data_IF_525463026579
#
_entry.id   IF_525463026579
#
_cell.length_a   1.000
_cell.length_b   1.000
_cell.length_c   1.000
_cell.angle_alpha   90.00
_cell.angle_beta   90.00
_cell.angle_gamma   90.00
#
_symmetry.space_group_name_H-M   'P 1'
#
loop_
_entity.id
_entity.type
_entity.pdbx_description
1 polymer ?
#
# COMPACT_ATOMS: atom_id res chain seq x y z
N UNK A 1 0.63 3.03 8.63
CA UNK A 1 0.91 1.82 7.46
C UNK A 1 1.83 2.02 7.10
N UNK A 2 2.84 2.99 6.68
CA UNK A 2 4.12 2.73 6.18
C UNK A 2 5.63 2.68 6.35
N UNK A 3 5.49 2.31 8.20
CA UNK A 3 5.96 2.13 9.04
C UNK A 3 6.16 0.27 8.98
N UNK A 4 4.69 0.46 9.00
CA UNK A 4 4.32 -1.39 8.71
C UNK A 4 5.20 -2.01 7.93
N UNK A 5 4.25 -1.98 6.98
CA UNK A 5 5.23 -1.89 5.95
C UNK A 5 6.59 -2.40 5.57
N UNK A 6 7.50 -0.82 5.72
CA UNK A 6 8.97 -1.24 5.89
C UNK A 6 9.08 -2.50 6.79
N UNK A 7 9.17 -2.33 8.17
CA UNK A 7 9.23 -3.79 9.50
C UNK A 7 8.99 -4.53 8.49
N UNK A 8 7.64 -4.83 8.31
CA UNK A 8 7.21 -6.19 7.45
C UNK A 8 8.28 -6.95 6.49
N UNK A 9 8.30 -5.76 5.77
CA UNK A 9 9.15 -6.22 4.32
C UNK A 9 10.71 -6.74 4.68
N UNK A 10 10.94 -5.73 5.47
CA UNK A 10 12.47 -5.80 6.15
C UNK A 10 12.69 -7.23 6.88
N UNK A 11 12.04 -7.89 7.58
CA UNK A 11 11.59 -9.02 8.31
C UNK A 11 11.87 -10.05 7.06
N UNK A 12 10.87 -10.50 6.35
CA UNK A 12 11.15 -11.44 5.28
C UNK A 12 12.41 -10.99 3.88
N UNK A 13 12.30 -9.99 3.54
CA UNK A 13 13.40 -9.58 2.22
C UNK A 13 14.03 -8.53 2.48
N UNK A 14 15.13 -7.81 3.56
CA UNK A 14 15.76 -7.20 3.94
C UNK A 14 16.34 -6.04 2.65
N UNK A 15 16.69 -6.94 1.42
CA UNK A 15 16.99 -6.33 -0.02
C UNK A 15 16.28 -5.18 -0.26
N UNK A 16 15.41 -5.82 -0.36
CA UNK A 16 13.63 -4.83 -0.50
C UNK A 16 13.62 -3.49 -0.25
N UNK A 17 14.30 -3.15 0.85
CA UNK A 17 14.13 -2.02 1.54
C UNK A 17 14.79 -1.15 0.38
N UNK A 18 15.33 -1.52 -0.01
CA UNK A 18 16.74 0.25 -0.82
C UNK A 18 15.65 0.41 -2.05
N UNK A 19 14.46 -0.69 -2.73
CA UNK A 19 13.68 0.26 -3.54
C UNK A 19 12.36 0.45 -2.74
N UNK A 20 12.25 0.16 -1.53
CA UNK A 20 10.83 0.90 -0.76
C UNK A 20 11.22 2.26 0.18
N UNK A 21 11.93 2.41 0.80
CA UNK A 21 12.05 3.32 1.81
C UNK A 21 12.12 4.80 1.08
N UNK A 22 13.17 4.38 0.00
CA UNK A 22 13.14 6.22 -0.58
C UNK A 22 11.36 6.55 -1.34
N UNK A 23 10.88 5.93 -2.15
CA UNK A 23 9.55 6.40 -2.38
C UNK A 23 8.15 6.21 -1.12
N UNK A 24 8.58 5.38 -0.56
CA UNK A 24 7.56 5.17 0.91
C UNK A 24 8.31 6.15 1.90
N UNK A 25 9.34 6.57 2.15
CA UNK A 25 9.75 7.88 2.67
C UNK A 25 9.38 9.35 2.13
N UNK A 26 9.23 9.36 0.78
CA UNK A 26 8.65 10.34 0.48
C UNK A 26 7.03 10.52 0.36
N UNK A 27 6.83 9.82 -0.17
CA UNK A 27 5.11 9.55 0.42
C UNK A 27 4.32 9.23 1.49
N UNK A 28 5.19 9.23 3.07
CA UNK A 28 5.28 9.24 4.28
C UNK A 28 4.97 10.54 4.17
N UNK A 29 6.41 11.86 4.49
CA UNK A 29 6.41 12.95 4.69
C UNK A 29 5.44 13.76 3.86
N UNK A 30 5.13 13.68 2.72
CA UNK A 30 4.62 14.07 2.21
C UNK A 30 2.57 14.58 2.83
N UNK A 31 2.57 13.29 3.68
CA UNK A 31 1.18 12.67 4.00
C UNK A 31 1.79 13.76 5.19
N UNK A 32 2.47 13.41 5.81
CA UNK A 32 2.66 13.96 7.58
C UNK A 32 2.94 15.21 7.33
N UNK A 33 3.56 16.13 6.31
CA UNK A 33 3.52 17.53 6.38
C UNK A 33 2.23 18.34 5.92
N UNK A 34 1.51 17.60 5.58
CA UNK A 34 0.00 18.12 5.17
C UNK A 34 -1.08 18.27 6.39
N UNK A 35 -0.48 16.83 7.40
CA UNK A 35 -1.39 16.70 8.67
C UNK A 35 -0.93 17.96 9.88
N UNK A 36 0.51 17.89 9.55
CA UNK A 36 1.06 18.69 10.53
C UNK A 36 0.49 20.27 9.93
N UNK A 37 0.48 20.76 8.99
CA UNK A 37 0.03 21.90 8.70
C UNK A 37 -1.07 22.30 9.34
N UNK A 38 -2.52 21.03 8.98
CA UNK A 38 -3.64 20.88 9.51
C UNK A 38 -3.56 21.25 11.21
N UNK A 39 -2.49 20.93 11.49
CA UNK A 39 -2.61 20.68 13.02
C UNK A 39 -2.36 21.68 13.82
N UNK A 40 -1.22 22.19 12.92
CA UNK A 40 -0.75 23.33 13.06
C UNK A 40 -1.47 24.84 13.42
N UNK A 41 -2.57 24.65 12.46
CA UNK A 41 -3.65 25.75 12.07
C UNK A 41 -4.79 25.30 13.01
N UNK A 42 -5.21 24.28 13.24
CA UNK A 42 -6.31 23.90 14.27
C UNK A 42 -5.92 24.56 15.50
N UNK A 43 -4.59 24.74 15.94
CA UNK A 43 -4.24 24.94 17.42
C UNK A 43 -4.46 26.44 17.41
N UNK A 44 -3.45 26.79 16.36
CA UNK A 44 -4.14 28.74 16.17
C UNK A 44 -5.40 29.05 16.66
N UNK A 45 -6.34 28.31 16.09
CA UNK A 45 -7.71 28.69 15.81
C UNK A 45 -8.41 28.18 17.17
N UNK A 46 -7.73 27.65 18.02
CA UNK A 46 -8.32 27.04 19.15
C UNK A 46 -9.44 26.51 19.09
N UNK A 47 -9.81 25.54 18.23
CA UNK A 47 -10.92 24.59 17.94
C UNK A 47 -10.71 24.00 19.18
N UNK A 48 -12.46 24.00 19.68
CA UNK A 48 -12.03 23.52 20.62
C UNK A 48 -12.39 21.38 20.16
N UNK A 49 -11.91 20.71 21.04
CA UNK A 49 -11.50 19.53 20.73
C UNK A 49 -12.69 18.73 21.32
N UNK A 50 -13.90 18.71 20.36
CA UNK A 50 -15.49 17.67 20.19
C UNK A 50 -14.47 16.04 21.12
N UNK A 51 -14.89 16.52 22.75
CA UNK A 51 -14.73 14.96 23.18
C UNK A 51 -15.95 14.15 22.48
N UNK A 52 -15.78 13.27 21.83
CA UNK A 52 -16.24 12.03 21.33
C UNK A 52 -16.53 11.23 22.72
N UNK A 53 -17.87 11.34 23.16
CA UNK A 53 -18.80 10.84 24.19
C UNK A 53 -19.08 9.30 23.80
N UNK A 54 -18.34 9.03 22.32
CA UNK A 54 -18.70 7.55 22.25
C UNK A 54 -17.70 6.40 22.67
N UNK A 55 -18.14 6.03 23.76
CA UNK A 55 -17.59 4.79 24.22
C UNK A 55 -17.78 3.72 23.34
N UNK A 56 -16.71 3.83 22.34
CA UNK A 56 -16.57 2.49 21.53
C UNK A 56 -16.68 1.21 22.14
N UNK A 57 -17.47 0.55 21.92
CA UNK A 57 -17.14 -0.77 22.98
C UNK A 57 -16.05 -1.21 21.94
N UNK A 58 -14.84 -1.40 23.36
CA UNK A 58 -13.83 -1.76 22.42
C UNK A 58 -13.70 -3.55 22.17
N UNK A 59 -14.23 -4.22 20.71
CA UNK A 59 -13.71 -5.47 20.67
C UNK A 59 -12.41 -5.93 20.88
N UNK A 60 -12.67 -7.10 21.68
CA UNK A 60 -11.44 -7.54 21.94
C UNK A 60 -10.32 -7.71 20.42
N UNK A 61 -9.13 -7.13 21.07
CA UNK A 61 -8.03 -7.45 19.61
C UNK A 61 -7.46 -8.48 19.00
N UNK A 62 -8.15 -9.63 19.71
CA UNK A 62 -7.88 -11.05 19.24
C UNK A 62 -9.32 -11.22 18.58
N UNK A 63 -9.16 -10.98 17.67
CA UNK A 63 -10.63 -10.95 16.60
C UNK A 63 -9.38 -11.97 15.64
N UNK A 64 -10.66 -13.32 15.55
CA UNK A 64 -9.96 -14.74 14.83
C UNK A 64 -10.39 -14.27 13.47
N UNK A 65 -11.70 -13.51 12.78
CA UNK A 65 -11.96 -13.22 11.47
C UNK A 65 -11.34 -12.02 10.78
N UNK A 66 -10.71 -11.57 11.01
CA UNK A 66 -9.61 -10.70 10.59
C UNK A 66 -7.87 -11.47 10.31
N UNK A 67 -7.94 -12.10 11.07
CA UNK A 67 -6.83 -13.19 10.64
C UNK A 67 -7.36 -14.09 9.92
N UNK A 68 -8.12 -15.03 9.68
CA UNK A 68 -8.83 -15.93 8.59
C UNK A 68 -8.98 -15.04 7.51
N UNK A 69 -9.29 -13.46 7.12
CA UNK A 69 -9.62 -12.95 6.04
C UNK A 69 -8.16 -12.52 5.62
N UNK A 70 -7.06 -12.42 6.50
CA UNK A 70 -5.56 -12.24 5.98
C UNK A 70 -5.31 -13.45 5.20
N UNK A 71 -5.12 -14.72 6.12
CA UNK A 71 -4.67 -15.91 5.66
C UNK A 71 -5.61 -16.29 4.04
N UNK A 72 -6.55 -15.49 3.87
CA UNK A 72 -7.10 -16.53 2.75
C UNK A 72 -6.67 -15.66 1.71
N UNK A 73 -6.56 -14.06 1.71
CA UNK A 73 -6.46 -13.14 0.48
C UNK A 73 -4.75 -13.96 0.30
N UNK A 74 -4.32 -13.88 1.27
CA UNK A 74 -2.44 -14.85 1.10
C UNK A 74 -2.55 -15.74 0.17
N UNK A 75 -3.59 -16.63 0.26
CA UNK A 75 -3.57 -17.92 -0.16
C UNK A 75 -4.36 -17.61 -1.93
N UNK A 76 -4.79 -16.79 -1.58
CA UNK A 76 -5.78 -16.29 -3.12
C UNK A 76 -4.79 -15.54 -3.81
N UNK A 77 -4.05 -14.75 -3.57
CA UNK A 77 -2.96 -13.71 -4.26
C UNK A 77 -1.64 -14.82 -4.75
N UNK A 78 -1.07 -15.87 -3.54
CA UNK A 78 -0.54 -16.85 -4.45
C UNK A 78 -0.68 -18.21 -4.83
N UNK A 79 -2.07 -18.35 -4.88
CA UNK A 79 -2.70 -19.12 -5.92
C UNK A 79 -3.02 -18.73 -7.23
N UNK A 80 -3.47 -17.11 -7.85
CA UNK A 80 -3.42 -16.68 -8.74
C UNK A 80 -2.22 -16.71 -9.62
N UNK A 81 -1.12 -16.13 -8.36
CA UNK A 81 -0.13 -15.97 -9.00
C UNK A 81 0.56 -17.43 -9.71
N UNK A 82 0.78 -18.70 -8.70
CA UNK A 82 0.89 -19.67 -9.82
C UNK A 82 -0.12 -19.75 -11.01
N UNK A 83 -1.20 -19.84 -11.07
CA UNK A 83 -1.95 -20.40 -12.01
C UNK A 83 -1.23 -19.09 -13.04
N UNK A 84 -1.03 -17.88 -12.88
CA UNK A 84 -0.44 -16.72 -13.78
C UNK A 84 0.92 -17.33 -14.32
N UNK A 85 1.59 -17.84 -13.58
CA UNK A 85 3.06 -18.17 -13.82
C UNK A 85 2.64 -19.58 -15.11
N UNK A 86 1.67 -20.51 -14.82
CA UNK A 86 1.95 -21.94 -15.54
C UNK A 86 0.98 -20.97 -16.86
N UNK A 87 0.01 -20.27 -16.96
CA UNK A 87 -0.40 -19.58 -18.22
C UNK A 87 0.95 -19.05 -19.05
N UNK A 88 1.34 -17.92 -18.59
CA UNK A 88 2.65 -17.78 -19.25
C UNK A 88 3.88 -18.39 -19.74
N UNK A 89 4.07 -19.62 -18.92
CA UNK A 89 4.95 -20.50 -19.87
C UNK A 89 4.53 -20.87 -21.09
N UNK A 90 3.01 -21.35 -21.51
CA UNK A 90 2.75 -21.46 -22.56
C UNK A 90 2.09 -20.93 -23.58
N UNK A 91 1.41 -19.29 -23.05
CA UNK A 91 0.49 -18.64 -23.76
C UNK A 91 1.54 -17.53 -24.44
N UNK A 92 2.76 -17.05 -23.62
CA UNK A 92 3.30 -15.75 -23.58
C UNK A 92 4.77 -15.91 -24.64
N UNK A 93 4.99 -15.82 -25.27
CA UNK A 93 6.43 -15.27 -25.75
C UNK A 93 7.28 -15.19 -25.30
N UNK A 94 8.65 -15.63 -25.42
CA UNK A 94 10.02 -15.22 -24.45
C UNK A 94 10.01 -14.25 -24.16
N UNK A 95 10.03 -12.95 -25.32
CA UNK A 95 10.63 -12.08 -25.32
C UNK A 95 9.47 -10.97 -24.54
N UNK A 96 8.20 -11.55 -24.30
CA UNK A 96 7.40 -10.26 -23.77
C UNK A 96 6.74 -11.29 -22.06
N UNK A 97 7.49 -12.42 -21.76
CA UNK A 97 7.22 -12.82 -20.32
C UNK A 97 7.41 -11.73 -19.04
N UNK A 98 8.31 -10.92 -18.78
CA UNK A 98 8.67 -10.38 -17.61
C UNK A 98 7.68 -8.91 -17.95
N UNK A 99 7.71 -8.22 -18.97
CA UNK A 99 6.63 -7.06 -19.15
C UNK A 99 5.03 -7.75 -18.51
N UNK A 100 4.87 -9.14 -19.31
CA UNK A 100 3.50 -9.01 -18.58
C UNK A 100 3.55 -9.78 -17.06
N UNK A 101 4.19 -10.19 -16.23
CA UNK A 101 4.82 -10.75 -15.62
C UNK A 101 4.64 -9.22 -14.83
N UNK A 102 5.07 -8.25 -15.00
CA UNK A 102 5.39 -6.80 -14.22
C UNK A 102 3.63 -6.22 -14.27
N UNK A 103 3.29 -6.22 -15.50
CA UNK A 103 1.76 -5.74 -15.16
C UNK A 103 0.80 -6.84 -14.30
N UNK A 104 1.18 -7.80 -14.54
CA UNK A 104 0.00 -9.12 -13.65
C UNK A 104 0.29 -8.72 -11.81
N UNK A 105 1.62 -8.61 -12.13
CA UNK A 105 1.81 -8.51 -10.34
C UNK A 105 1.54 -7.08 -9.94
N UNK A 106 1.94 -5.99 -10.79
CA UNK A 106 1.04 -4.54 -10.47
C UNK A 106 -0.25 -4.45 -10.20
N UNK A 107 -1.14 -5.11 -11.16
CA UNK A 107 -2.42 -5.16 -11.05
C UNK A 107 -2.84 -6.04 -9.67
N UNK A 108 -2.40 -6.64 -9.53
CA UNK A 108 -2.65 -7.33 -8.21
C UNK A 108 -2.25 -6.15 -7.21
N UNK A 109 -1.45 -6.01 -7.05
CA UNK A 109 -0.99 -4.97 -5.92
C UNK A 109 -2.44 -3.79 -6.15
N UNK A 110 -2.77 -3.79 -7.15
CA UNK A 110 -3.63 -2.47 -7.39
C UNK A 110 -4.96 -2.83 -6.59
N UNK A 111 -5.60 -4.03 -6.92
CA UNK A 111 -6.85 -4.72 -6.47
C UNK A 111 -6.82 -5.25 -5.04
N UNK A 112 -5.89 -5.83 -4.52
CA UNK A 112 -5.50 -6.41 -3.67
C UNK A 112 -5.10 -5.36 -2.49
N UNK A 113 -4.65 -4.16 -2.94
CA UNK A 113 -4.41 -3.07 -2.15
C UNK A 113 -5.48 -2.55 -1.81
N UNK A 114 -6.55 -2.59 -2.15
CA UNK A 114 -8.23 -2.26 -1.58
C UNK A 114 -8.78 -2.90 -0.40
N UNK A 115 -7.86 -4.20 -0.32
CA UNK A 115 -8.63 -4.93 0.87
C UNK A 115 -7.74 -4.52 1.97
N UNK A 116 -5.94 -5.24 1.63
CA UNK A 116 -5.11 -5.34 2.61
C UNK A 116 -3.64 -5.12 2.13
N UNK A 117 -2.97 -4.09 2.62
CA UNK A 117 -1.41 -4.13 1.91
C UNK A 117 -0.49 -4.73 2.36
N UNK A 118 -0.97 -5.47 3.74
CA UNK A 118 0.29 -6.63 4.39
C UNK A 118 0.23 -8.14 3.42
N UNK A 119 -1.23 -8.20 3.26
CA UNK A 119 -1.06 -9.00 2.72
C UNK A 119 -0.40 -9.44 1.00
N UNK A 120 0.10 -8.13 0.41
CA UNK A 120 0.36 -8.15 -0.75
C UNK A 120 2.25 -7.94 -0.48
N UNK A 121 2.27 -7.04 0.39
CA UNK A 121 4.03 -6.68 1.34
C UNK A 121 4.52 -8.33 1.42
N UNK A 122 3.56 -8.98 1.94
CA UNK A 122 4.04 -10.50 2.55
C UNK A 122 4.34 -11.03 0.92
N UNK A 123 3.65 -11.14 0.18
CA UNK A 123 3.70 -12.49 -0.92
C UNK A 123 4.71 -11.99 -1.71
N UNK A 124 4.91 -10.44 -1.86
CA UNK A 124 5.63 -9.40 -3.39
C UNK A 124 7.26 -10.11 -2.37
N UNK A 125 7.18 -9.79 -0.95
CA UNK A 125 8.68 -9.66 -0.35
C UNK A 125 9.10 -11.27 -0.45
N UNK A 126 8.19 -12.39 -0.18
CA UNK A 126 8.40 -13.07 -0.64
C UNK A 126 8.88 -14.28 -1.89
N UNK A 127 8.19 -13.60 -2.89
CA UNK A 127 8.41 -13.86 -4.51
C UNK A 127 9.78 -13.10 -4.70
N UNK A 128 9.85 -11.69 -4.16
CA UNK A 128 11.23 -11.84 -4.17
C UNK A 128 12.49 -12.21 -3.29
N UNK A 129 12.45 -12.82 -2.32
CA UNK A 129 13.34 -13.69 -1.55
C UNK A 129 13.06 -14.72 -2.39
N UNK A 130 12.20 -15.60 -2.93
CA UNK A 130 12.65 -16.83 -3.98
C UNK A 130 12.72 -16.78 -5.06
N UNK A 131 13.23 -15.11 -5.46
CA UNK A 131 13.59 -15.00 -7.10
C UNK A 131 12.51 -15.59 -8.52
N UNK A 132 11.33 -15.43 -7.77
CA UNK A 132 9.95 -15.86 -8.60
C UNK A 132 9.63 -14.30 -9.28
N UNK A 133 9.87 -13.59 -8.20
CA UNK A 133 9.69 -12.20 -8.80
C UNK A 133 10.71 -10.87 -8.52
N UNK A 134 11.00 -10.17 -9.86
CA UNK A 134 12.15 -9.52 -9.53
C UNK A 134 12.06 -8.50 -8.42
N UNK A 135 12.76 -8.12 -8.11
CA UNK A 135 12.94 -6.87 -6.53
C UNK A 135 12.29 -5.60 -6.99
N UNK A 136 12.19 -5.16 -8.42
CA UNK A 136 11.80 -4.07 -8.73
C UNK A 136 10.42 -4.17 -8.76
N UNK A 137 9.86 -5.47 -9.46
CA UNK A 137 8.52 -5.69 -10.07
C UNK A 137 7.76 -5.93 -8.22
N UNK A 138 8.65 -6.19 -7.39
CA UNK A 138 8.01 -6.72 -6.00
C UNK A 138 7.74 -5.60 -5.52
N UNK A 139 8.71 -4.80 -5.42
CA UNK A 139 8.86 -3.54 -4.66
C UNK A 139 7.43 -2.38 -4.94
N UNK A 140 8.15 -2.25 -6.46
CA UNK A 140 6.85 -1.61 -7.41
C UNK A 140 5.03 -1.64 -7.03
N UNK A 141 5.31 -3.39 -7.04
CA UNK A 141 3.60 -3.36 -6.65
C UNK A 141 3.37 -3.42 -5.31
N UNK A 142 4.19 -3.49 -4.09
CA UNK A 142 3.80 -3.02 -2.88
C UNK A 142 3.61 -1.68 -2.43
N UNK A 143 4.60 -0.61 -3.45
CA UNK A 143 4.04 1.06 -3.49
C UNK A 143 2.53 1.12 -4.37
N UNK A 144 2.76 0.38 -5.23
CA UNK A 144 1.05 0.69 -6.06
C UNK A 144 -0.50 -0.19 -5.05
N UNK A 145 0.14 -0.96 -4.07
CA UNK A 145 -0.49 -1.59 -3.25
C UNK A 145 -0.96 -0.39 -2.07
N UNK A 146 -0.04 0.13 -1.49
CA UNK A 146 -0.03 1.54 -0.78
C UNK A 146 -0.36 2.73 -1.36
N UNK A 147 -0.45 2.57 -2.19
CA UNK A 147 -1.15 3.95 -2.91
C UNK A 147 -2.73 3.33 -3.24
N UNK A 148 -3.12 1.94 -3.07
CA UNK A 148 -4.18 1.52 -3.49
C UNK A 148 -5.34 1.75 -2.43
N UNK A 149 -4.36 1.18 -1.30
CA UNK A 149 -5.24 1.27 0.53
C UNK A 149 -5.32 2.90 0.42
N UNK A 150 -4.21 3.89 0.26
CA UNK A 150 -4.40 5.57 0.77
C UNK A 150 -5.99 5.76 0.50
N UNK A 151 -6.08 5.49 -1.24
CA UNK A 151 -6.97 5.92 -2.07
C UNK A 151 -8.39 5.79 -1.44
N UNK A 152 -8.68 4.20 -0.89
CA UNK A 152 -10.07 3.62 -0.09
C UNK A 152 -9.91 4.60 1.15
N UNK A 153 -9.11 4.87 1.97
CA UNK A 153 -8.99 5.54 3.26
C UNK A 153 -9.53 6.78 2.60
N UNK A 154 -8.60 7.65 1.88
CA UNK A 154 -9.36 8.95 1.28
C UNK A 154 -10.73 9.21 1.03
N UNK A 155 -11.10 8.15 0.05
CA UNK A 155 -12.29 8.16 0.23
C UNK A 155 -13.20 7.63 0.91
N UNK A 156 -13.18 7.08 2.02
CA UNK A 156 -13.66 6.41 3.06
C UNK A 156 -14.16 7.91 3.90
N UNK A 157 -13.33 9.06 4.17
CA UNK A 157 -12.77 9.58 5.19
C UNK A 157 -13.80 11.10 4.02
N UNK A 158 -13.65 10.98 2.65
CA UNK A 158 -14.13 11.96 2.17
C UNK A 158 -16.20 11.83 2.05
N UNK A 159 -16.04 10.57 2.10
CA UNK A 159 -18.03 10.38 1.66
C UNK A 159 -18.44 9.93 3.48
N UNK A 160 -18.00 9.72 4.39
CA UNK A 160 -18.78 8.92 5.52
C UNK A 160 -18.05 10.52 6.63
N UNK A 161 -17.07 11.30 6.07
CA UNK A 161 -16.23 12.11 7.42
C UNK A 161 -17.66 13.32 7.44
N UNK A 162 -16.98 14.95 8.43
CA UNK A 162 -17.48 16.00 7.98
C UNK A 162 -16.62 16.61 6.56
N UNK A 163 -17.60 17.14 5.64
CA UNK A 163 -17.07 17.49 4.25
C UNK A 163 -15.46 18.18 4.72
N UNK A 164 -15.98 19.32 5.40
CA UNK A 164 -14.64 19.69 5.91
C UNK A 164 -12.63 18.81 6.04
N UNK A 165 -13.20 17.80 6.67
CA UNK A 165 -12.48 17.09 7.16
C UNK A 165 -11.84 15.95 6.19
N UNK A 166 -13.05 15.27 5.62
CA UNK A 166 -12.92 14.42 4.16
C UNK A 166 -12.01 15.52 3.30
N UNK A 167 -12.24 17.22 2.95
CA UNK A 167 -11.23 17.57 1.90
C UNK A 167 -10.04 17.72 2.09
N UNK A 168 -9.93 18.00 3.50
CA UNK A 168 -8.27 18.17 4.29
C UNK A 168 -7.91 16.69 3.97
N UNK A 169 -8.26 15.40 4.62
CA UNK A 169 -7.87 14.09 4.41
C UNK A 169 -7.04 13.65 2.81
N UNK A 170 -8.24 14.14 1.77
CA UNK A 170 -8.50 13.68 0.80
C UNK A 170 -7.22 14.35 0.03
N UNK A 171 -6.86 15.76 0.30
CA UNK A 171 -5.73 16.46 0.11
C UNK A 171 -4.66 15.71 0.58
N UNK A 172 -4.03 15.49 1.44
CA UNK A 172 -2.91 14.69 2.42
C UNK A 172 -2.82 13.06 1.48
N UNK A 173 -3.69 12.43 1.69
CA UNK A 173 -3.32 11.10 0.97
C UNK A 173 -3.17 11.75 -0.86
N UNK A 174 -3.76 12.24 -1.49
CA UNK A 174 -4.00 12.66 -2.55
C UNK A 174 -2.32 13.08 -2.77
N UNK A 175 -1.86 14.19 -2.52
CA UNK A 175 -0.29 14.44 -2.24
C UNK A 175 0.77 13.22 -2.31
N UNK A 176 0.27 12.59 -1.69
CA UNK A 176 0.77 11.30 -1.26
C UNK A 176 1.10 10.13 -2.21
N UNK A 177 -0.36 10.15 -2.48
CA UNK A 177 -0.39 9.29 -4.09
C UNK A 177 0.38 10.16 -5.07
N UNK A 178 0.06 11.08 -5.44
CA UNK A 178 1.36 11.98 -6.38
C UNK A 178 2.92 12.02 -6.55
N UNK A 179 3.12 12.10 -4.95
CA UNK A 179 4.26 11.56 -4.76
C UNK A 179 4.98 10.26 -5.19
N UNK A 180 3.98 9.08 -4.80
CA UNK A 180 4.23 7.81 -5.36
C UNK A 180 4.49 7.46 -6.44
N UNK A 181 3.54 8.16 -7.33
CA UNK A 181 3.84 8.45 -8.90
C UNK A 181 4.88 8.83 -9.31
N UNK A 182 5.04 9.82 -9.14
CA UNK A 182 6.70 10.51 -9.10
C UNK A 182 7.49 9.81 -9.27
N UNK A 183 7.93 9.64 -8.02
CA UNK A 183 8.93 8.61 -7.98
C UNK A 183 8.95 7.15 -7.54
N UNK A 184 7.69 6.13 -8.13
CA UNK A 184 8.11 5.14 -9.19
C UNK A 184 8.32 5.54 -10.91
N UNK A 185 8.05 6.40 -11.25
CA UNK A 185 8.43 6.88 -12.21
C UNK A 185 9.71 7.25 -12.47
N UNK A 186 10.26 7.72 -11.31
CA UNK A 186 11.55 8.06 -11.21
C UNK A 186 12.48 6.55 -11.31
N UNK A 187 12.33 5.69 -10.63
CA UNK A 187 12.67 4.37 -10.71
C UNK A 187 12.97 3.79 -12.07
N UNK A 188 11.57 3.97 -12.62
CA UNK A 188 11.69 3.57 -14.12
C UNK A 188 12.87 4.53 -14.94
N UNK A 189 13.01 5.82 -14.78
CA UNK A 189 13.94 6.51 -15.53
C UNK A 189 15.39 6.00 -14.87
N UNK A 190 15.82 5.57 -14.23
CA UNK A 190 17.16 5.28 -13.27
C UNK A 190 17.96 4.22 -13.35
N UNK A 191 16.55 2.81 -13.42
CA UNK A 191 16.85 1.81 -13.89
C UNK A 191 17.03 1.07 -14.59
#
# INVERSE_FOLDING_TARGET
>A
MFIRVVVVAAYIYPPILDSIVIPGGIMFFGLAWVTLYYLINAWKEKVPVVKSEKEGNYESPFQLMPALQFAWLIVIIKFISIAWAAYQKYSVSPGNQEKFEAIFNYTIGLVSGFADVDAVNFTMSEGARSGEISLFVAATTILIAVMSNNTVKASIAYRFGEKEYGWKVLLGFGLSILLGIVTIGGMYIVG
#
